data_IF_667968451268
#
_entry.id   IF_667968451268
#
_cell.length_a   1.000
_cell.length_b   1.000
_cell.length_c   1.000
_cell.angle_alpha   90.00
_cell.angle_beta   90.00
_cell.angle_gamma   90.00
#
_symmetry.space_group_name_H-M   'P 1'
#
loop_
_entity.id
_entity.type
_entity.pdbx_description
1 polymer ?
#
# COMPACT_ATOMS: atom_id res chain seq x y z
N UNK A 1 22.86 -2.82 15.41
CA UNK A 1 22.21 -3.59 14.41
C UNK A 1 20.71 -2.79 14.42
N UNK A 2 19.60 -2.85 13.45
CA UNK A 2 18.62 -2.26 13.26
C UNK A 2 17.63 -3.61 13.46
N UNK A 3 16.52 -3.69 14.53
CA UNK A 3 15.45 -4.42 14.78
C UNK A 3 14.44 -3.86 14.16
N UNK A 4 13.68 -5.17 13.49
CA UNK A 4 12.22 -5.18 12.49
C UNK A 4 11.41 -6.09 13.34
N UNK A 5 10.60 -5.65 13.33
CA UNK A 5 9.12 -6.98 14.04
C UNK A 5 7.72 -6.69 12.86
N UNK A 6 7.47 -8.04 12.75
CA UNK A 6 6.41 -7.92 11.37
C UNK A 6 5.49 -8.87 12.19
N UNK A 7 4.17 -8.40 11.46
CA UNK A 7 2.43 -9.13 11.73
C UNK A 7 2.26 -9.52 10.61
N UNK A 8 1.70 -10.57 10.39
CA UNK A 8 1.18 -11.46 9.41
C UNK A 8 -0.02 -12.17 9.64
N UNK A 9 -1.28 -12.03 8.66
CA UNK A 9 -2.55 -12.67 9.03
C UNK A 9 -2.37 -14.31 8.14
N UNK A 10 -3.52 -15.12 8.56
CA UNK A 10 -3.38 -16.28 8.21
C UNK A 10 -3.48 -17.04 7.14
N UNK A 11 -3.56 -15.78 5.73
CA UNK A 11 -2.91 -16.11 4.49
C UNK A 11 -1.39 -15.92 4.16
N UNK A 12 -0.85 -15.03 5.78
CA UNK A 12 0.67 -15.19 5.10
C UNK A 12 1.15 -13.55 4.46
N UNK A 13 -0.38 -12.64 4.38
CA UNK A 13 -0.14 -11.28 4.46
C UNK A 13 0.74 -10.25 5.49
N UNK A 14 1.50 -9.48 5.26
CA UNK A 14 2.20 -8.52 5.69
C UNK A 14 0.92 -7.40 6.53
N UNK A 15 0.64 -7.28 7.76
CA UNK A 15 -0.30 -6.32 8.21
C UNK A 15 -0.39 -5.71 8.90
N UNK A 16 1.28 -5.74 9.49
CA UNK A 16 2.37 -4.35 10.48
C UNK A 16 3.28 -5.01 9.82
N UNK A 17 4.70 -4.06 9.57
CA UNK A 17 5.88 -3.60 10.10
C UNK A 17 6.35 -2.78 11.19
N UNK A 18 6.85 -3.21 11.94
CA UNK A 18 7.46 -1.82 13.05
C UNK A 18 9.34 -1.58 12.84
N UNK A 19 9.60 -0.80 12.29
CA UNK A 19 10.85 -0.45 12.47
C UNK A 19 11.56 0.79 13.22
N UNK A 20 12.68 1.07 13.84
CA UNK A 20 13.03 2.17 14.81
C UNK A 20 12.07 2.91 15.50
N UNK A 21 11.24 1.62 15.81
CA UNK A 21 9.74 2.51 16.49
C UNK A 21 8.44 3.03 15.25
N UNK A 22 9.18 3.08 13.99
CA UNK A 22 7.88 3.45 13.34
C UNK A 22 6.88 2.10 12.83
N UNK A 23 5.85 1.93 13.12
CA UNK A 23 4.91 1.19 12.41
C UNK A 23 4.04 1.66 11.57
N UNK A 24 4.34 0.60 10.19
CA UNK A 24 3.55 0.97 9.45
C UNK A 24 2.50 -0.39 9.05
N UNK A 25 1.53 -0.04 9.53
CA UNK A 25 -0.01 -0.96 8.79
C UNK A 25 -0.40 -1.19 7.38
N UNK A 26 -0.86 -2.27 6.63
CA UNK A 26 -0.88 -2.74 5.60
C UNK A 26 -2.83 -3.62 5.62
N UNK A 27 -3.61 -2.96 4.62
CA UNK A 27 -4.83 -2.85 4.52
C UNK A 27 -5.14 -4.21 3.18
N UNK A 28 -5.74 -4.38 3.03
CA UNK A 28 -5.76 -5.85 1.83
C UNK A 28 -7.51 -6.03 1.43
N UNK A 29 -7.59 -5.58 -0.04
CA UNK A 29 -8.92 -6.58 -0.38
C UNK A 29 -8.69 -7.89 -1.05
N UNK A 30 -9.49 -8.69 -0.50
CA UNK A 30 -8.69 -10.16 -1.34
C UNK A 30 -7.21 -10.11 -1.34
N UNK A 31 -6.61 -10.98 -2.56
CA UNK A 31 -5.22 -10.71 -2.29
C UNK A 31 -4.20 -9.39 -2.69
N UNK A 32 -4.83 -8.05 -3.09
CA UNK A 32 -4.85 -7.09 -3.19
C UNK A 32 -4.47 -6.15 -2.20
N UNK A 33 -3.18 -5.70 -2.23
CA UNK A 33 -2.58 -4.34 -0.91
C UNK A 33 -3.39 -2.65 -1.82
N UNK A 34 -4.50 -2.80 -0.87
CA UNK A 34 -5.45 -1.33 -0.99
C UNK A 34 -4.68 -0.34 -0.46
N UNK A 35 -3.82 -0.24 0.59
CA UNK A 35 -3.60 0.76 1.51
C UNK A 35 -2.89 0.53 2.18
N UNK A 36 -1.63 0.92 2.92
CA UNK A 36 -0.58 1.40 3.73
C UNK A 36 -0.75 2.87 4.73
N UNK A 37 -0.12 2.72 6.05
CA UNK A 37 -0.68 3.51 6.49
C UNK A 37 0.18 3.86 7.66
N UNK A 38 0.86 4.93 8.46
CA UNK A 38 1.74 5.26 9.35
C UNK A 38 1.40 6.40 9.85
N UNK A 39 2.20 7.31 11.11
CA UNK A 39 1.93 8.44 11.50
C UNK A 39 1.68 9.29 10.29
N UNK A 40 2.50 9.49 9.26
CA UNK A 40 2.71 10.87 8.73
C UNK A 40 2.51 10.53 7.07
N UNK A 41 2.34 9.07 7.05
CA UNK A 41 1.69 8.96 5.57
C UNK A 41 0.79 7.67 5.48
N UNK A 42 -0.30 8.20 4.35
CA UNK A 42 -1.56 7.16 3.95
C UNK A 42 -0.99 6.91 2.33
N UNK A 43 -1.29 5.74 2.11
CA UNK A 43 -1.29 5.47 0.55
C UNK A 43 -2.44 4.47 0.10
N UNK A 44 -3.12 4.95 -0.88
CA UNK A 44 -3.79 3.69 -1.00
C UNK A 44 -3.65 3.76 -2.94
N UNK A 45 -4.14 2.30 -3.06
CA UNK A 45 -3.58 1.60 -4.16
C UNK A 45 -4.83 1.45 -4.95
N UNK A 46 -4.81 1.76 -6.13
CA UNK A 46 -5.85 1.91 -6.85
C UNK A 46 -5.80 1.01 -8.20
N UNK A 47 -6.62 -0.50 -8.75
CA UNK A 47 -6.12 -1.25 -9.44
C UNK A 47 -7.24 -1.44 -10.11
N UNK A 48 -7.32 -1.32 -11.69
CA UNK A 48 -8.23 -1.84 -12.49
C UNK A 48 -9.22 -2.78 -12.17
N UNK A 49 -10.35 -3.01 -12.67
CA UNK A 49 -11.43 -3.95 -12.19
C UNK A 49 -10.79 -5.35 -12.59
N UNK A 50 -11.31 -6.37 -11.85
CA UNK A 50 -10.74 -7.61 -11.91
C UNK A 50 -9.08 -7.80 -11.90
N UNK A 51 -8.54 -7.13 -12.18
CA UNK A 51 -6.83 -7.13 -12.54
C UNK A 51 -6.49 -6.98 -11.32
N UNK A 52 -4.32 -6.71 -11.55
CA UNK A 52 -3.75 -6.66 -10.54
C UNK A 52 -2.83 -5.31 -10.97
N UNK A 53 -3.59 -5.08 -12.43
CA UNK A 53 -2.99 -3.62 -13.03
C UNK A 53 -3.06 -2.62 -12.31
N UNK A 54 -2.29 -2.02 -11.85
CA UNK A 54 -2.31 -0.38 -10.63
C UNK A 54 -2.93 0.63 -11.88
N UNK A 55 -3.48 1.21 -11.30
CA UNK A 55 -4.04 2.44 -12.38
C UNK A 55 -3.37 3.62 -11.87
N UNK A 56 -3.70 3.93 -10.05
CA UNK A 56 -3.08 4.99 -9.36
C UNK A 56 -2.48 4.78 -7.96
N UNK A 57 -1.82 5.40 -7.41
CA UNK A 57 -1.39 5.36 -6.14
C UNK A 57 -1.95 7.22 -5.52
N UNK A 58 -2.55 7.00 -4.79
CA UNK A 58 -3.58 8.23 -3.63
C UNK A 58 -2.25 8.64 -2.79
N UNK A 59 -1.32 9.20 -2.25
CA UNK A 59 -1.07 9.78 -0.97
C UNK A 59 -1.20 11.15 -0.65
N UNK A 60 -1.73 10.99 0.78
CA UNK A 60 -2.03 11.76 1.93
C UNK A 60 -3.36 11.70 2.18
N UNK A 61 -3.38 12.34 3.27
CA UNK A 61 -4.67 12.34 4.21
C UNK A 61 -6.02 13.13 4.04
N UNK A 62 -7.07 12.35 3.71
CA UNK A 62 -8.42 13.07 3.58
C UNK A 62 -7.99 13.88 2.08
N UNK A 63 -9.81 14.20 1.71
CA UNK A 63 -10.07 14.63 0.13
C UNK A 63 -8.74 15.59 -0.03
N UNK A 64 -8.64 16.61 0.63
CA UNK A 64 -8.05 17.68 0.21
C UNK A 64 -6.53 17.63 -0.29
N UNK A 65 -5.82 16.98 0.97
CA UNK A 65 -4.52 16.59 0.67
C UNK A 65 -3.70 15.68 0.25
N UNK A 66 -4.42 14.84 -0.61
CA UNK A 66 -4.52 13.72 -1.36
C UNK A 66 -4.03 13.80 -2.95
N UNK A 67 -2.55 13.59 -3.06
CA UNK A 67 -2.46 13.67 -4.56
C UNK A 67 -2.09 12.50 -5.15
N UNK A 68 -2.87 12.43 -6.55
CA UNK A 68 -3.12 11.22 -7.26
C UNK A 68 -1.37 11.26 -7.97
N UNK A 69 -0.95 9.95 -8.30
CA UNK A 69 0.24 9.88 -9.19
C UNK A 69 -0.67 8.45 -10.11
N UNK A 70 -0.47 8.61 -11.30
CA UNK A 70 -0.95 7.35 -12.24
C UNK A 70 0.55 6.34 -12.44
N UNK A 71 0.41 5.62 -12.76
CA UNK A 71 0.85 3.96 -13.26
C UNK A 71 0.99 4.44 -15.14
N UNK A 72 2.37 4.67 -15.78
CA UNK A 72 2.30 4.24 -16.98
C UNK A 72 2.45 2.90 -17.12
N UNK A 73 1.91 2.30 -17.68
CA UNK A 73 2.24 0.30 -18.11
C UNK A 73 2.71 0.49 -18.94
N UNK A 74 3.55 -0.75 -19.64
CA UNK A 74 3.73 -1.29 -20.62
C UNK A 74 2.57 -2.30 -21.50
N UNK A 75 2.87 -3.37 -22.53
CA UNK A 75 1.64 -3.54 -22.96
C UNK A 75 1.57 -5.22 -22.06
N UNK A 76 2.57 -5.34 -21.03
CA UNK A 76 2.54 -6.29 -20.23
C UNK A 76 1.58 -6.00 -18.81
N UNK A 77 1.65 -4.94 -18.65
CA UNK A 77 0.79 -4.51 -17.59
C UNK A 77 2.04 -4.13 -16.44
N UNK A 78 3.46 -3.87 -16.58
CA UNK A 78 4.43 -3.76 -15.91
C UNK A 78 4.64 -2.05 -15.90
N UNK A 79 4.42 -1.24 -14.77
CA UNK A 79 5.37 -0.17 -14.77
C UNK A 79 6.57 0.28 -14.69
#
# INVERSE_FOLDING_TARGET
GQTASYRYDPFGRRISKTVDGLTTEFFWQGDKLIAEHHADRHRSYLYEPDSFRPLALLEGFGPTDTQPYHYQLDHLGTP
#
